data_IF_063510164471
#
_entry.id   IF_063510164471
#
_cell.length_a   1.000
_cell.length_b   1.000
_cell.length_c   1.000
_cell.angle_alpha   90.00
_cell.angle_beta   90.00
_cell.angle_gamma   90.00
#
_symmetry.space_group_name_H-M   'P 1'
#
loop_
_entity.id
_entity.type
_entity.pdbx_description
1 polymer ?
#
# COMPACT_ATOMS: atom_id res chain seq x y z
N UNK A 1 2.74 18.47 -13.65
CA UNK A 1 3.79 17.26 -13.72
C UNK A 1 3.95 16.36 -12.75
N UNK A 2 3.43 16.86 -11.53
CA UNK A 2 3.41 16.00 -10.33
C UNK A 2 2.60 15.28 -10.04
N UNK A 3 1.01 15.17 -10.41
CA UNK A 3 0.18 14.12 -10.41
C UNK A 3 1.02 13.09 -11.61
N UNK A 4 1.36 13.49 -12.86
CA UNK A 4 1.77 12.04 -13.46
C UNK A 4 2.79 11.16 -12.75
N UNK A 5 3.84 12.05 -12.11
CA UNK A 5 4.62 11.64 -11.20
C UNK A 5 4.20 10.43 -9.97
N UNK A 6 3.73 11.37 -9.66
CA UNK A 6 2.51 10.56 -8.26
C UNK A 6 1.89 9.35 -8.69
N UNK A 7 1.17 9.45 -9.82
CA UNK A 7 0.51 8.07 -10.97
C UNK A 7 1.40 6.95 -10.83
N UNK A 8 2.43 7.29 -11.61
CA UNK A 8 3.72 6.40 -12.05
C UNK A 8 4.53 5.64 -10.69
N UNK A 9 4.81 6.57 -9.81
CA UNK A 9 4.80 5.75 -8.82
C UNK A 9 4.26 4.85 -8.39
N UNK A 10 3.00 5.18 -7.92
CA UNK A 10 1.88 4.52 -7.61
C UNK A 10 1.70 3.14 -8.42
N UNK A 11 1.71 3.21 -9.83
CA UNK A 11 1.68 2.26 -10.46
C UNK A 11 2.82 1.18 -10.60
N UNK A 12 4.01 1.94 -10.37
CA UNK A 12 5.62 0.98 -9.98
C UNK A 12 5.40 0.37 -8.74
N UNK A 13 5.11 0.95 -7.90
CA UNK A 13 4.79 0.36 -6.44
C UNK A 13 3.90 -0.92 -6.70
N UNK A 14 2.19 -0.65 -6.93
CA UNK A 14 1.38 -1.70 -7.45
C UNK A 14 2.30 -3.16 -7.99
N UNK A 15 2.75 -2.69 -9.47
CA UNK A 15 3.71 -3.80 -10.27
C UNK A 15 4.70 -4.38 -9.61
N UNK A 16 5.40 -4.06 -8.26
CA UNK A 16 6.50 -4.07 -7.84
C UNK A 16 5.81 -5.15 -6.31
N UNK A 17 5.07 -5.03 -6.08
CA UNK A 17 4.18 -5.26 -5.07
C UNK A 17 3.77 -6.80 -5.54
N UNK A 18 3.07 -6.58 -6.73
CA UNK A 18 2.48 -7.95 -7.32
C UNK A 18 2.99 -8.65 -7.71
N UNK A 19 4.52 -8.97 -8.22
CA UNK A 19 5.48 -9.29 -8.33
C UNK A 19 5.97 -9.83 -7.57
N UNK A 20 5.95 -9.79 -6.12
CA UNK A 20 7.39 -9.79 -5.26
C UNK A 20 6.01 -11.07 -4.40
N UNK A 21 4.77 -10.57 -4.71
CA UNK A 21 3.89 -11.90 -3.75
C UNK A 21 4.03 -12.95 -4.60
N UNK A 22 3.87 -12.58 -6.27
CA UNK A 22 3.58 -14.13 -7.05
C UNK A 22 4.60 -14.60 -6.86
N UNK A 23 6.14 -14.09 -6.79
CA UNK A 23 7.31 -14.88 -6.53
C UNK A 23 7.55 -15.33 -5.42
N UNK A 24 6.91 -14.93 -4.26
CA UNK A 24 6.62 -15.57 -2.94
C UNK A 24 6.11 -16.57 -2.59
N UNK A 25 4.60 -16.58 -3.28
CA UNK A 25 4.02 -17.45 -3.44
C UNK A 25 4.36 -18.28 -3.99
N UNK A 26 4.38 -18.45 -5.94
CA UNK A 26 5.01 -19.22 -6.18
C UNK A 26 6.25 -20.38 -5.56
N UNK A 27 7.15 -19.68 -4.85
CA UNK A 27 8.11 -20.43 -3.85
C UNK A 27 7.67 -21.65 -3.28
N UNK A 28 6.57 -20.50 -2.80
CA UNK A 28 5.75 -21.48 -1.03
C UNK A 28 5.06 -23.05 -1.55
N UNK A 29 4.48 -22.58 -3.16
CA UNK A 29 3.54 -23.50 -4.11
C UNK A 29 5.06 -25.13 -4.56
N UNK A 30 6.03 -24.16 -4.91
CA UNK A 30 6.86 -25.34 -4.90
C UNK A 30 7.32 -26.28 -4.22
N UNK A 31 7.61 -25.57 -2.97
CA UNK A 31 7.74 -26.21 -1.58
C UNK A 31 6.92 -26.86 -0.95
N UNK A 32 5.88 -26.62 -0.91
CA UNK A 32 4.90 -27.16 -0.23
C UNK A 32 3.87 -28.08 -0.64
N UNK A 33 3.56 -27.71 -2.35
CA UNK A 33 2.21 -28.13 -3.14
C UNK A 33 1.47 -27.29 -2.54
N UNK A 34 0.33 -27.48 -3.42
CA UNK A 34 -1.14 -26.94 -3.27
C UNK A 34 -1.56 -26.11 -4.53
N UNK A 35 -2.89 -25.33 -4.19
CA UNK A 35 -3.17 -24.50 -5.54
C UNK A 35 -2.34 -22.87 -5.22
N UNK A 36 -1.88 -22.65 -6.61
CA UNK A 36 -1.14 -21.23 -6.39
C UNK A 36 -2.29 -19.94 -6.49
N UNK A 37 -3.24 -20.29 -7.46
CA UNK A 37 -4.55 -19.34 -7.44
C UNK A 37 -4.90 -18.84 -6.11
N UNK A 38 -5.59 -19.75 -5.35
CA UNK A 38 -6.08 -19.51 -3.89
C UNK A 38 -4.76 -18.92 -2.84
N UNK A 39 -3.72 -19.13 -3.01
CA UNK A 39 -2.58 -18.88 -2.39
C UNK A 39 -1.81 -17.85 -2.42
N UNK A 40 -2.36 -16.86 -3.96
CA UNK A 40 -1.77 -15.83 -4.35
C UNK A 40 -3.11 -14.59 -3.68
N UNK A 41 -4.39 -15.30 -4.41
CA UNK A 41 -5.56 -14.34 -3.58
C UNK A 41 -5.51 -14.07 -1.89
N UNK A 42 -4.95 -15.28 -1.28
CA UNK A 42 -4.96 -14.66 0.20
C UNK A 42 -4.04 -14.02 0.58
N UNK A 43 -2.69 -13.67 -0.53
CA UNK A 43 -1.59 -13.28 -0.21
C UNK A 43 -1.66 -11.68 -0.53
N UNK A 44 -2.66 -11.70 -1.76
CA UNK A 44 -2.74 -10.26 -1.84
C UNK A 44 -3.63 -9.71 -0.78
N UNK A 45 -4.92 -10.16 -0.81
CA UNK A 45 -5.23 -9.72 0.19
C UNK A 45 -4.90 -9.18 1.43
N UNK A 46 -3.94 -10.51 2.37
CA UNK A 46 -3.24 -10.05 3.75
C UNK A 46 -2.16 -8.64 3.35
N UNK A 47 -1.25 -9.03 2.20
CA UNK A 47 -0.41 -7.82 1.92
C UNK A 47 -1.13 -6.64 1.94
N UNK A 48 -1.83 -6.69 0.93
CA UNK A 48 -2.53 -5.75 0.75
C UNK A 48 -3.39 -4.36 2.26
N UNK A 49 -3.61 -5.37 2.70
CA UNK A 49 -4.38 -4.81 4.27
C UNK A 49 -3.25 -4.40 5.46
N UNK A 50 -2.26 -5.39 5.48
CA UNK A 50 -0.78 -4.66 6.28
C UNK A 50 -0.51 -3.74 5.39
N UNK A 51 -1.08 -3.58 4.30
CA UNK A 51 0.05 -1.98 3.70
C UNK A 51 -0.92 -0.99 3.84
N UNK A 52 -2.08 -1.38 4.03
CA UNK A 52 -3.31 -0.61 4.11
C UNK A 52 -3.12 -0.01 5.97
N UNK A 53 -3.12 -0.84 7.06
CA UNK A 53 -3.04 -0.72 8.27
C UNK A 53 -1.74 0.05 8.58
N UNK A 54 -0.42 -0.17 7.71
CA UNK A 54 0.47 0.38 8.18
C UNK A 54 0.22 1.91 7.55
N UNK A 55 -0.21 2.18 6.25
CA UNK A 55 -0.57 3.86 6.02
C UNK A 55 -1.61 4.65 7.03
N UNK A 56 -1.88 4.10 7.93
CA UNK A 56 -2.56 5.03 9.06
C UNK A 56 -2.06 5.47 9.70
N UNK A 57 -0.46 5.93 9.91
CA UNK A 57 0.13 7.18 10.43
C UNK A 57 -0.67 8.78 9.64
N UNK A 58 -0.99 8.65 8.57
CA UNK A 58 -1.53 9.59 8.57
C UNK A 58 -2.49 10.12 8.56
N UNK A 59 -3.40 9.37 8.60
CA UNK A 59 -5.07 9.62 9.16
C UNK A 59 -4.48 10.29 10.70
N UNK A 60 -4.00 9.64 11.60
CA UNK A 60 -3.46 9.82 12.86
C UNK A 60 -2.62 11.24 12.93
N UNK A 61 -2.13 11.66 11.86
CA UNK A 61 -1.36 12.88 11.99
C UNK A 61 -2.53 14.44 11.81
N UNK A 62 -3.73 13.59 10.90
CA UNK A 62 -4.24 14.86 10.77
C UNK A 62 -5.01 14.72 11.79
N UNK A 63 -5.79 14.06 12.53
CA UNK A 63 -6.18 14.24 14.29
C UNK A 63 -5.29 14.89 15.28
N UNK A 64 -3.91 14.91 14.69
CA UNK A 64 -3.59 15.66 15.71
C UNK A 64 -3.18 17.31 15.21
N UNK A 65 -3.81 17.85 14.13
CA UNK A 65 -3.63 18.84 13.75
C UNK A 65 -4.30 20.00 14.66
N UNK A 66 -5.37 19.68 15.23
CA UNK A 66 -6.05 20.78 15.76
C UNK A 66 -5.41 20.90 17.15
N UNK A 67 -4.83 20.13 18.07
CA UNK A 67 -3.60 19.90 18.96
C UNK A 67 -2.89 20.74 18.98
N UNK A 68 -2.08 20.82 17.89
CA UNK A 68 -0.60 21.74 17.00
C UNK A 68 -1.05 23.08 16.91
N UNK A 69 -2.35 23.30 16.16
CA UNK A 69 -2.83 24.41 16.20
C UNK A 69 -3.26 25.16 17.36
N UNK A 70 -3.47 24.53 18.25
CA UNK A 70 -3.36 25.10 19.81
C UNK A 70 -2.50 25.64 20.48
N UNK A 71 -1.40 24.96 20.37
CA UNK A 71 0.21 24.65 20.79
C UNK A 71 1.42 26.05 19.83
N UNK A 72 0.34 26.45 18.81
CA UNK A 72 1.37 27.28 17.73
C UNK A 72 2.12 26.73 17.40
N UNK A 73 1.98 25.17 16.99
CA UNK A 73 3.47 24.51 16.47
C UNK A 73 2.78 24.42 14.94
N UNK A 74 3.53 25.11 14.09
CA UNK A 74 3.58 24.09 12.79
C UNK A 74 3.26 23.08 12.28
N UNK A 75 2.33 23.13 11.11
CA UNK A 75 2.23 21.74 10.95
C UNK A 75 2.96 20.82 10.27
N UNK A 76 3.01 19.44 10.43
CA UNK A 76 4.15 18.63 10.20
C UNK A 76 3.83 18.52 9.02
N UNK A 77 4.82 18.85 7.96
CA UNK A 77 5.24 18.68 6.44
C UNK A 77 5.13 17.06 6.30
N UNK A 78 4.46 16.31 5.29
CA UNK A 78 4.65 15.15 4.87
C UNK A 78 5.78 15.30 3.99
N UNK A 79 6.88 15.11 5.01
CA UNK A 79 8.53 14.62 5.19
C UNK A 79 7.74 12.99 4.18
N UNK A 80 7.20 13.26 2.66
CA UNK A 80 7.70 12.08 1.98
C UNK A 80 9.00 11.91 1.73
N UNK A 81 9.50 10.80 2.96
CA UNK A 81 11.35 10.94 3.24
C UNK A 81 11.66 10.55 1.85
N UNK A 82 12.59 11.06 0.82
CA UNK A 82 13.19 11.18 0.29
C UNK A 82 12.50 11.71 -1.72
N UNK A 83 11.80 12.36 -1.08
CA UNK A 83 11.17 13.53 -2.19
C UNK A 83 10.23 12.23 -3.24
N UNK A 84 9.29 11.35 -2.73
CA UNK A 84 8.46 10.51 -3.21
C UNK A 84 7.37 11.94 -3.64
N UNK A 85 6.43 11.77 -4.18
CA UNK A 85 5.63 12.35 -4.24
C UNK A 85 4.30 11.72 -3.70
N UNK A 86 4.19 10.41 -3.29
CA UNK A 86 3.13 9.60 -3.15
C UNK A 86 2.97 9.42 -1.66
N UNK A 87 2.17 9.73 -0.86
CA UNK A 87 1.45 10.04 0.15
C UNK A 87 1.22 8.62 0.73
N UNK A 88 1.14 8.26 2.10
CA UNK A 88 0.50 7.35 2.88
C UNK A 88 -0.67 7.06 2.75
N UNK A 89 -1.62 7.79 2.15
CA UNK A 89 -3.11 8.12 1.75
C UNK A 89 -2.93 7.17 0.03
N UNK A 90 -2.23 8.37 -0.58
CA UNK A 90 -1.64 7.33 -2.54
C UNK A 90 -1.27 6.33 -2.16
N UNK A 91 -0.83 5.64 -1.43
CA UNK A 91 -0.45 3.86 -1.00
C UNK A 91 -2.05 3.34 -0.97
N UNK A 92 -2.58 3.63 0.41
CA UNK A 92 -3.41 3.21 0.61
C UNK A 92 -4.64 3.01 -0.71
N UNK A 93 -5.08 3.77 -1.55
CA UNK A 93 -5.95 4.40 -2.47
C UNK A 93 -5.69 3.58 -3.37
N UNK A 94 -4.08 3.79 -4.03
CA UNK A 94 -3.56 3.16 -5.30
C UNK A 94 -2.63 1.67 -5.49
N UNK A 95 -2.38 1.48 -4.46
CA UNK A 95 -1.78 0.31 -3.98
C UNK A 95 -2.16 -1.10 -3.63
N UNK A 96 -2.84 -0.66 -2.17
CA UNK A 96 -3.58 -1.60 -0.86
C UNK A 96 -4.81 -1.78 -1.39
N UNK A 97 -5.89 -1.10 -1.86
CA UNK A 97 -6.91 -1.91 -2.34
C UNK A 97 -7.01 -1.95 -3.14
N UNK A 98 -6.08 -1.65 -4.28
CA UNK A 98 -6.23 -2.25 -5.54
C UNK A 98 -5.67 -3.90 -5.57
N UNK A 99 -4.33 -4.04 -4.69
CA UNK A 99 -4.27 -5.04 -4.83
C UNK A 99 -5.24 -6.10 -3.60
N UNK A 100 -6.43 -5.87 -2.83
CA UNK A 100 -7.22 -6.47 -2.33
C UNK A 100 -8.17 -6.71 -3.39
N UNK A 101 -8.38 -5.77 -4.30
CA UNK A 101 -9.00 -6.19 -5.47
C UNK A 101 -9.05 -6.98 -6.45
N UNK A 102 -8.03 -7.29 -6.48
CA UNK A 102 -7.31 -7.92 -7.18
C UNK A 102 -7.25 -9.78 -6.40
N UNK A 103 -7.16 -9.84 -5.43
CA UNK A 103 -7.12 -10.82 -4.46
C UNK A 103 -8.22 -11.05 -4.25
N UNK A 104 -9.35 -10.33 -4.07
CA UNK A 104 -10.65 -11.10 -4.63
C UNK A 104 -10.92 -11.66 -5.32
N UNK A 105 -10.63 -11.10 -6.99
CA UNK A 105 -11.31 -11.43 -7.95
C UNK A 105 -9.99 -12.85 -8.44
N UNK A 106 -9.31 -12.93 -8.15
CA UNK A 106 -8.72 -13.78 -8.35
C UNK A 106 -9.31 -15.40 -7.29
N UNK A 107 -9.82 -15.26 -6.29
CA UNK A 107 -10.88 -16.16 -5.57
C UNK A 107 -12.31 -16.31 -6.04
N UNK A 108 -12.75 -15.53 -6.72
CA UNK A 108 -14.07 -15.53 -7.38
C UNK A 108 -13.92 -16.74 -8.74
#
# INVERSE_FOLDING_TARGET
MTVVRGLREALMLFVIALVAVAVAVGVWTVVGGGDFAFRFGVALIVVGTLLGLTGDLTLSRIGMLPARATFGLAPEREDAGGGRVLTGVGIFLFVSLPLMVVGVTVLS
#
